data_IF_949399788147
#
_entry.id   IF_949399788147
#
_cell.length_a   1.000
_cell.length_b   1.000
_cell.length_c   1.000
_cell.angle_alpha   90.00
_cell.angle_beta   90.00
_cell.angle_gamma   90.00
#
_symmetry.space_group_name_H-M   'P 1'
#
loop_
_entity.id
_entity.type
_entity.pdbx_description
1 polymer ?
#
# COMPACT_ATOMS: atom_id res chain seq x y z
N UNK A 1 23.66 -41.82 0.68
CA UNK A 1 24.10 -40.23 -0.05
C UNK A 1 22.75 -39.64 0.06
N UNK A 2 21.81 -40.57 -0.59
CA UNK A 2 20.57 -39.72 -0.90
C UNK A 2 19.87 -39.06 0.20
N UNK A 3 19.60 -39.40 1.57
CA UNK A 3 19.11 -39.42 2.76
C UNK A 3 20.54 -37.81 2.81
N UNK A 4 21.12 -37.59 2.94
CA UNK A 4 22.11 -35.97 3.04
C UNK A 4 21.32 -35.13 1.95
N UNK A 5 21.33 -35.24 0.66
CA UNK A 5 20.25 -35.04 -0.46
C UNK A 5 19.35 -34.27 -0.25
N UNK A 6 18.59 -35.12 0.01
CA UNK A 6 17.09 -34.88 0.61
C UNK A 6 17.03 -33.83 1.91
N UNK A 7 18.15 -33.78 2.81
CA UNK A 7 17.83 -32.60 3.82
C UNK A 7 18.18 -31.33 3.35
N UNK A 8 19.10 -31.99 2.95
CA UNK A 8 19.82 -30.37 1.95
C UNK A 8 19.16 -29.58 0.94
N UNK A 9 18.36 -30.24 0.64
CA UNK A 9 16.80 -29.82 -0.52
C UNK A 9 15.90 -29.17 0.66
N UNK A 10 15.58 -29.41 1.79
CA UNK A 10 14.50 -29.75 2.68
C UNK A 10 15.21 -28.36 3.48
N UNK A 11 16.28 -28.37 3.72
CA UNK A 11 16.95 -26.88 4.32
C UNK A 11 16.94 -25.79 3.51
N UNK A 12 17.22 -25.82 2.45
CA UNK A 12 17.33 -24.75 1.23
C UNK A 12 16.02 -24.37 0.85
N UNK A 13 14.58 -25.24 1.09
CA UNK A 13 13.81 -24.54 0.89
C UNK A 13 13.11 -24.14 1.88
N UNK A 14 13.51 -24.55 2.89
CA UNK A 14 12.93 -23.85 4.13
C UNK A 14 13.73 -22.14 4.39
N UNK A 15 14.77 -22.08 4.07
CA UNK A 15 15.70 -21.20 3.96
C UNK A 15 15.12 -20.03 3.32
N UNK A 16 14.70 -20.59 2.18
CA UNK A 16 14.21 -19.41 1.21
C UNK A 16 12.54 -19.20 1.68
N UNK A 17 11.85 -19.58 2.04
CA UNK A 17 10.50 -19.35 2.56
C UNK A 17 10.39 -18.40 3.66
N UNK A 18 11.70 -18.85 4.43
CA UNK A 18 12.01 -18.49 5.67
C UNK A 18 12.54 -17.00 5.54
N UNK A 19 12.90 -16.56 4.32
CA UNK A 19 13.61 -15.12 3.57
C UNK A 19 12.55 -14.64 2.94
N UNK A 20 12.02 -14.97 2.14
CA UNK A 20 10.95 -14.59 1.64
C UNK A 20 9.48 -14.49 2.53
N UNK A 21 9.12 -14.66 3.48
CA UNK A 21 8.22 -14.22 4.53
C UNK A 21 9.06 -13.14 5.69
N UNK A 22 10.12 -13.16 5.76
CA UNK A 22 11.19 -11.53 6.18
C UNK A 22 10.88 -10.45 4.96
N UNK A 23 11.10 -10.76 3.76
CA UNK A 23 11.23 -9.15 2.62
C UNK A 23 9.98 -8.80 2.74
N UNK A 24 8.73 -9.43 3.03
CA UNK A 24 7.63 -8.42 3.04
C UNK A 24 7.44 -7.48 4.12
N UNK A 25 7.75 -7.50 5.38
CA UNK A 25 8.12 -6.55 6.42
C UNK A 25 9.20 -5.55 6.12
N UNK A 26 10.23 -5.74 5.02
CA UNK A 26 11.47 -4.38 4.31
C UNK A 26 10.58 -3.96 3.37
N UNK A 27 9.52 -4.49 2.88
CA UNK A 27 9.14 -3.94 1.44
C UNK A 27 7.58 -2.81 1.91
N UNK A 28 7.55 -3.47 3.39
CA UNK A 28 6.34 -2.40 4.21
C UNK A 28 7.24 -1.37 4.89
N UNK A 29 7.57 -1.39 5.49
CA UNK A 29 8.73 -0.22 5.88
C UNK A 29 9.27 0.44 5.11
N UNK A 30 9.82 0.39 4.15
CA UNK A 30 9.88 1.25 2.94
C UNK A 30 8.73 1.62 2.37
N UNK A 31 7.76 1.32 2.05
CA UNK A 31 6.46 1.81 1.61
C UNK A 31 6.06 2.58 2.80
N UNK A 32 6.09 2.48 4.06
CA UNK A 32 5.41 3.25 5.00
C UNK A 32 6.93 4.64 5.17
N UNK A 33 7.86 4.36 5.24
CA UNK A 33 8.53 5.60 4.92
C UNK A 33 8.25 6.73 3.64
N UNK A 34 8.17 6.27 2.54
CA UNK A 34 7.86 6.73 1.23
C UNK A 34 6.57 7.42 1.01
N UNK A 35 5.36 6.65 2.22
CA UNK A 35 3.98 7.38 2.27
C UNK A 35 4.51 8.29 3.20
N UNK A 36 5.28 8.66 4.23
CA UNK A 36 5.57 10.09 5.06
C UNK A 36 5.79 10.79 3.97
N UNK A 37 6.96 10.45 3.34
CA UNK A 37 7.87 11.72 2.39
C UNK A 37 6.54 12.13 1.64
N UNK A 38 5.96 11.49 1.00
CA UNK A 38 4.62 11.29 0.00
C UNK A 38 3.46 12.43 0.70
N UNK A 39 3.03 12.31 1.88
CA UNK A 39 2.15 13.53 2.68
C UNK A 39 3.03 14.85 2.94
N UNK A 40 4.28 14.40 3.43
CA UNK A 40 5.06 16.07 3.84
C UNK A 40 5.25 16.71 2.16
N UNK A 41 5.81 16.01 1.23
CA UNK A 41 5.43 16.97 -0.14
C UNK A 41 4.53 16.85 -1.08
N UNK A 42 3.37 16.46 -0.46
CA UNK A 42 1.80 16.64 -1.30
C UNK A 42 1.56 17.56 -0.39
N UNK A 43 1.55 18.16 0.93
CA UNK A 43 1.42 19.09 1.37
C UNK A 43 2.30 20.30 1.25
N UNK A 44 3.56 20.36 1.06
CA UNK A 44 4.08 21.65 0.28
C UNK A 44 3.28 21.92 -1.55
N UNK A 45 3.55 20.86 -1.93
CA UNK A 45 3.33 21.33 -3.31
C UNK A 45 1.69 21.57 -3.59
N UNK A 46 0.79 21.05 -2.62
CA UNK A 46 -0.66 21.50 -2.70
C UNK A 46 -1.35 23.16 -2.54
N UNK A 47 -0.06 23.80 -1.59
CA UNK A 47 -0.23 24.65 -0.97
C UNK A 47 -1.06 25.64 -1.58
N UNK A 48 -0.45 26.21 -3.23
CA UNK A 48 -0.69 27.27 -4.12
C UNK A 48 -1.47 26.78 -5.18
N UNK A 49 -1.98 25.76 -5.68
CA UNK A 49 -2.63 25.12 -6.72
C UNK A 49 -3.34 24.07 -6.28
N UNK A 50 -4.80 23.78 -7.22
CA UNK A 50 -5.55 22.94 -7.04
C UNK A 50 -5.37 21.53 -6.85
N UNK A 51 -5.79 21.43 -5.67
CA UNK A 51 -5.90 20.04 -5.83
C UNK A 51 -6.06 18.99 -6.15
N UNK A 52 -6.75 18.98 -7.34
CA UNK A 52 -7.20 18.06 -8.47
C UNK A 52 -6.39 18.08 -9.72
N UNK A 53 -4.99 19.34 -9.75
CA UNK A 53 -4.62 19.59 -10.38
C UNK A 53 -2.99 18.80 -10.10
N UNK A 54 -2.52 19.04 -8.40
CA UNK A 54 -1.58 18.39 -8.06
C UNK A 54 -2.09 16.76 -7.88
N UNK A 55 -2.70 16.42 -7.69
CA UNK A 55 -3.20 14.87 -7.59
C UNK A 55 -2.44 14.42 -9.24
N UNK A 56 -3.61 15.03 -10.13
CA UNK A 56 -2.90 15.04 -12.14
C UNK A 56 -1.57 14.83 -12.10
N UNK A 57 -1.09 15.95 -11.87
CA UNK A 57 0.74 16.21 -12.19
C UNK A 57 1.36 15.05 -11.40
N UNK A 58 0.91 14.79 -10.04
CA UNK A 58 1.85 13.51 -9.04
C UNK A 58 1.74 11.96 -10.02
N UNK A 59 0.20 11.64 -10.30
CA UNK A 59 0.15 10.84 -10.88
C UNK A 59 0.48 10.03 -12.61
N UNK A 60 0.72 11.20 -13.21
CA UNK A 60 1.63 11.59 -14.57
C UNK A 60 3.06 10.82 -14.12
N UNK A 61 3.54 11.59 -12.61
CA UNK A 61 4.79 11.16 -12.93
C UNK A 61 5.29 9.94 -12.20
N UNK A 62 3.97 9.30 -10.94
CA UNK A 62 3.70 7.83 -10.74
C UNK A 62 3.85 6.90 -12.23
N UNK A 63 3.06 7.25 -13.19
CA UNK A 63 2.73 6.54 -14.68
C UNK A 63 3.97 6.49 -15.24
N UNK A 64 5.02 7.64 -14.99
CA UNK A 64 6.32 7.59 -16.09
C UNK A 64 7.12 6.49 -15.91
N UNK A 65 7.17 6.49 -14.12
CA UNK A 65 8.22 5.78 -12.99
C UNK A 65 7.60 4.44 -12.95
N UNK A 66 6.64 3.34 -13.25
CA UNK A 66 5.94 2.49 -12.78
C UNK A 66 6.32 1.96 -14.38
N UNK A 67 5.55 2.81 -15.45
CA UNK A 67 5.90 1.76 -16.88
C UNK A 67 7.75 1.96 -17.25
N UNK A 68 8.34 3.10 -16.92
CA UNK A 68 9.50 2.70 -17.13
C UNK A 68 10.19 1.82 -16.08
N UNK A 69 9.77 1.08 -14.83
CA UNK A 69 10.14 0.32 -13.94
C UNK A 69 9.98 -1.36 -14.72
N UNK A 70 8.23 -0.80 -15.47
CA UNK A 70 7.77 -2.75 -16.40
C UNK A 70 8.32 -2.54 -17.81
N UNK A 71 8.65 -1.56 -18.39
CA UNK A 71 9.87 -1.88 -19.72
C UNK A 71 11.35 -2.01 -19.51
N UNK A 72 11.73 -1.60 -18.53
CA UNK A 72 13.34 -1.69 -18.15
C UNK A 72 13.33 -3.54 -17.67
N UNK A 73 12.24 -4.16 -17.27
CA UNK A 73 12.10 -4.90 -16.58
C UNK A 73 11.87 -6.44 -18.16
N UNK A 74 11.51 -5.64 -18.88
CA UNK A 74 10.98 -6.01 -20.01
C UNK A 74 9.63 -7.18 -19.49
N UNK A 75 8.80 -6.60 -19.29
CA UNK A 75 7.56 -7.58 -18.61
C UNK A 75 6.52 -6.93 -19.30
N UNK A 76 6.17 -6.17 -20.30
CA UNK A 76 5.22 -5.50 -21.71
C UNK A 76 4.82 -6.90 -22.09
N UNK A 77 5.41 -8.00 -22.74
CA UNK A 77 4.89 -9.25 -23.10
C UNK A 77 4.19 -10.23 -22.41
N UNK A 78 4.19 -9.97 -20.80
CA UNK A 78 2.97 -10.33 -19.94
C UNK A 78 1.71 -9.97 -20.04
N UNK A 79 1.71 -8.33 -20.58
CA UNK A 79 0.37 -8.07 -20.75
C UNK A 79 -0.87 -8.97 -21.19
N UNK A 80 -0.51 -9.62 -22.64
CA UNK A 80 -1.25 -10.27 -23.43
C UNK A 80 -1.61 -11.60 -22.36
N UNK A 81 -1.56 -11.92 -21.56
CA UNK A 81 -1.17 -13.13 -20.54
C UNK A 81 -2.40 -12.77 -19.59
N UNK A 82 -2.56 -11.51 -19.49
CA UNK A 82 -3.88 -10.92 -18.61
C UNK A 82 -4.90 -11.41 -18.21
N UNK A 83 -5.24 -12.30 -17.43
CA UNK A 83 -6.96 -12.60 -17.72
C UNK A 83 -7.74 -11.47 -17.68
N UNK A 84 -9.09 -11.31 -17.96
CA UNK A 84 -10.02 -10.67 -17.75
C UNK A 84 -10.60 -10.21 -16.71
N UNK A 85 -10.37 -10.97 -15.65
CA UNK A 85 -10.87 -11.13 -14.50
C UNK A 85 -9.67 -10.40 -13.22
N UNK A 86 -8.17 -10.13 -14.03
CA UNK A 86 -6.84 -9.59 -13.26
C UNK A 86 -7.52 -8.14 -13.97
N UNK A 87 -7.43 -8.21 -15.07
CA UNK A 87 -7.65 -6.49 -15.83
C UNK A 87 -9.15 -5.54 -14.92
N UNK A 88 -9.87 -6.49 -14.66
CA UNK A 88 -11.09 -5.88 -14.05
C UNK A 88 -11.12 -5.58 -12.69
N UNK A 89 -10.05 -6.38 -12.07
CA UNK A 89 -9.53 -5.70 -10.11
C UNK A 89 -8.64 -4.76 -10.21
N UNK A 90 -7.67 -4.79 -11.34
CA UNK A 90 -6.66 -3.78 -11.70
C UNK A 90 -7.65 -2.64 -11.65
N UNK A 91 -8.14 -2.23 -12.89
CA UNK A 91 -9.09 -1.03 -12.65
C UNK A 91 -9.79 -0.47 -11.87
N UNK A 92 -10.22 -1.75 -10.66
CA UNK A 92 -11.93 -1.03 -9.94
C UNK A 92 -10.45 -0.82 -8.59
N UNK A 93 -8.83 -1.86 -8.69
CA UNK A 93 -8.17 -1.04 -7.53
C UNK A 93 -7.38 0.36 -7.89
N UNK A 94 -7.03 0.95 -9.06
CA UNK A 94 -6.72 1.78 -9.65
C UNK A 94 -7.86 2.98 -9.86
N UNK A 95 -8.99 2.50 -9.99
CA UNK A 95 -9.99 3.87 -9.26
C UNK A 95 -9.99 4.16 -8.08
N UNK A 96 -10.18 3.34 -7.42
CA UNK A 96 -10.49 3.45 -5.56
C UNK A 96 -9.19 3.99 -5.38
N UNK A 97 -7.88 3.95 -6.15
CA UNK A 97 -6.59 4.35 -5.29
C UNK A 97 -6.56 6.27 -5.79
N UNK A 98 -7.06 6.34 -7.20
CA UNK A 98 -7.23 7.55 -7.99
C UNK A 98 -8.49 8.66 -7.01
N UNK A 99 -9.22 8.02 -6.16
CA UNK A 99 -10.11 8.85 -5.82
C UNK A 99 -9.68 8.92 -4.73
N UNK A 100 -9.25 7.87 -3.65
CA UNK A 100 -8.43 7.82 -2.36
C UNK A 100 -7.55 9.51 -2.68
N UNK A 101 -6.41 9.47 -3.57
CA UNK A 101 -5.45 10.75 -3.41
C UNK A 101 -6.50 11.61 -3.63
N UNK A 102 -7.43 12.37 -4.71
CA UNK A 102 -8.02 13.38 -4.55
C UNK A 102 -8.61 13.77 -2.92
N UNK A 103 -9.46 12.73 -2.39
CA UNK A 103 -9.64 13.63 -1.31
C UNK A 103 -8.66 13.31 -0.69
N UNK A 104 -7.83 12.83 -0.50
CA UNK A 104 -6.32 13.04 0.14
C UNK A 104 -5.66 14.24 0.22
N UNK A 105 -5.83 14.76 -0.82
CA UNK A 105 -5.19 16.01 -1.50
C UNK A 105 -5.69 17.37 -1.04
N UNK A 106 -6.94 17.09 -1.54
CA UNK A 106 -8.33 18.38 -0.89
C UNK A 106 -8.01 17.81 0.85
N UNK A 107 -7.60 16.95 1.24
CA UNK A 107 -7.79 17.28 3.15
C UNK A 107 -6.47 17.97 3.77
N UNK A 108 -5.63 17.64 2.71
CA UNK A 108 -4.44 17.83 2.94
C UNK A 108 -4.29 19.55 2.62
N UNK A 109 -4.65 20.07 1.46
CA UNK A 109 -4.94 21.15 1.12
C UNK A 109 -5.37 22.22 2.56
N UNK A 110 -6.42 21.75 3.44
CA UNK A 110 -7.38 22.65 4.21
C UNK A 110 -7.14 22.27 5.37
N UNK A 111 -6.37 20.79 5.98
CA UNK A 111 -6.05 20.34 6.94
C UNK A 111 -4.46 20.18 7.16
N UNK A 112 -4.32 20.28 8.38
CA UNK A 112 -3.19 19.97 9.14
C UNK A 112 -2.66 18.67 8.99
N UNK A 113 -1.26 18.14 7.93
CA UNK A 113 -0.95 16.83 7.96
C UNK A 113 -0.47 15.99 9.34
N UNK A 114 -0.32 16.34 10.40
CA UNK A 114 -0.13 16.28 11.39
C UNK A 114 -1.66 15.53 11.75
N UNK A 115 -3.26 16.07 11.40
CA UNK A 115 -4.01 15.51 11.64
C UNK A 115 -4.94 14.50 10.57
N UNK A 116 -4.56 14.59 9.61
CA UNK A 116 -5.33 14.14 8.05
C UNK A 116 -4.12 12.99 8.17
N UNK A 117 -2.80 12.77 8.17
CA UNK A 117 -2.65 11.48 7.57
C UNK A 117 -2.55 10.18 8.81
N UNK A 118 -3.20 10.80 10.13
CA UNK A 118 -3.40 9.52 10.90
C UNK A 118 -4.94 9.02 10.68
N UNK A 119 -5.99 10.00 10.10
CA UNK A 119 -7.62 9.18 9.81
C UNK A 119 -7.10 8.88 8.49
N UNK A 120 -6.24 9.18 7.70
CA UNK A 120 -6.05 8.34 6.67
C UNK A 120 -5.77 7.00 6.71
N UNK A 121 -4.91 6.66 7.84
CA UNK A 121 -4.58 4.94 8.62
C UNK A 121 -5.73 4.61 9.25
N UNK A 122 -7.18 4.60 8.98
CA UNK A 122 -8.29 4.44 9.19
C UNK A 122 -8.63 3.79 8.18
N UNK A 123 -8.04 3.55 7.18
CA UNK A 123 -7.82 2.98 6.37
C UNK A 123 -7.58 1.31 6.15
N UNK A 124 -6.52 1.51 7.20
CA UNK A 124 -6.02 0.12 7.43
C UNK A 124 -6.59 -1.18 8.44
N UNK A 125 -7.89 -0.34 9.40
CA UNK A 125 -8.72 -0.80 10.14
C UNK A 125 -9.81 -1.47 9.19
N UNK A 126 -10.18 -0.48 8.22
CA UNK A 126 -11.24 -0.87 7.22
C UNK A 126 -11.14 -2.12 6.00
N UNK A 127 -9.83 -2.07 5.95
CA UNK A 127 -8.90 -3.35 5.08
C UNK A 127 -8.99 -5.15 6.11
N UNK A 128 -8.78 -4.51 7.63
CA UNK A 128 -8.95 -5.35 8.39
C UNK A 128 -10.16 -6.27 8.35
N UNK A 129 -10.84 -5.56 8.50
CA UNK A 129 -12.81 -5.80 8.52
C UNK A 129 -12.83 -6.42 7.06
N UNK A 130 -12.75 -5.34 6.25
CA UNK A 130 -12.79 -6.53 4.65
C UNK A 130 -11.90 -7.78 4.29
N UNK A 131 -10.61 -7.92 4.84
CA UNK A 131 -9.85 -8.92 4.85
C UNK A 131 -10.58 -10.43 5.23
N UNK A 132 -11.58 -10.03 6.29
CA UNK A 132 -11.85 -10.61 6.79
C UNK A 132 -13.10 -11.44 6.76
N UNK A 133 -14.00 -10.28 5.86
CA UNK A 133 -15.54 -10.36 5.37
C UNK A 133 -14.89 -10.85 3.81
N UNK A 134 -14.10 -10.86 3.52
CA UNK A 134 -14.20 -10.63 1.44
C UNK A 134 -13.04 -11.82 1.31
N UNK A 135 -11.99 -11.99 2.13
CA UNK A 135 -10.89 -12.72 1.59
C UNK A 135 -10.84 -13.77 2.75
N UNK A 136 -11.59 -13.96 3.76
CA UNK A 136 -12.02 -14.84 5.09
C UNK A 136 -10.54 -15.40 5.86
N UNK A 137 -10.03 -13.82 5.78
CA UNK A 137 -8.83 -14.18 6.37
C UNK A 137 -8.88 -14.16 8.14
N UNK A 138 -8.10 -15.31 8.87
CA UNK A 138 -7.92 -15.77 9.96
C UNK A 138 -7.71 -14.36 10.92
N UNK A 139 -8.60 -13.79 11.79
CA UNK A 139 -8.41 -13.24 12.80
C UNK A 139 -8.05 -13.06 14.06
N UNK A 140 -6.28 -12.96 13.96
CA UNK A 140 -5.41 -13.08 14.92
C UNK A 140 -5.85 -12.29 15.95
N UNK A 141 -6.16 -12.84 17.32
CA UNK A 141 -6.51 -11.24 18.30
C UNK A 141 -5.19 -10.07 18.83
N UNK A 142 -3.61 -10.45 18.10
CA UNK A 142 -3.21 -9.76 18.13
C UNK A 142 -3.29 -8.32 16.65
N UNK A 143 -4.21 -8.92 15.55
CA UNK A 143 -4.13 -7.58 14.50
C UNK A 143 -5.59 -6.70 15.20
N UNK A 144 -6.76 -7.59 15.80
CA UNK A 144 -7.74 -6.88 16.24
C UNK A 144 -7.27 -6.01 17.72
N UNK A 145 -5.83 -6.31 18.22
CA UNK A 145 -5.97 -5.18 19.71
C UNK A 145 -4.89 -4.44 18.39
N UNK A 146 -4.08 -4.61 17.34
CA UNK A 146 -3.47 -3.75 16.61
C UNK A 146 -4.65 -2.90 15.86
N UNK A 147 -5.43 -3.05 15.42
CA UNK A 147 -6.46 -2.42 14.87
C UNK A 147 -6.98 -1.44 15.47
N UNK A 148 -7.54 -2.20 17.09
CA UNK A 148 -8.42 -1.05 17.87
C UNK A 148 -7.09 -0.21 18.29
N UNK A 149 -5.94 -0.08 18.84
CA UNK A 149 -4.77 0.82 19.18
C UNK A 149 -5.11 2.24 18.04
N UNK A 150 -4.74 1.36 16.85
CA UNK A 150 -4.73 2.72 15.28
C UNK A 150 -5.98 3.67 15.40
N UNK A 151 -7.23 2.80 15.60
CA UNK A 151 -8.69 3.98 15.93
C UNK A 151 -8.49 4.79 16.49
N UNK A 152 -8.07 4.36 18.00
CA UNK A 152 -7.96 5.14 19.36
C UNK A 152 -7.00 6.34 18.94
N UNK A 153 -5.80 5.74 18.88
CA UNK A 153 -4.59 6.83 18.14
C UNK A 153 -5.17 7.83 17.52
N UNK A 154 -5.83 7.83 16.42
CA UNK A 154 -6.41 8.21 15.53
C UNK A 154 -7.09 9.42 16.05
N UNK A 155 -8.09 8.80 16.82
CA UNK A 155 -9.46 9.68 17.00
C UNK A 155 -8.93 10.45 18.59
N UNK A 156 -7.67 10.27 19.10
CA UNK A 156 -7.04 11.01 20.01
C UNK A 156 -6.69 12.32 19.19
N UNK A 157 -5.80 11.95 17.95
CA UNK A 157 -5.01 13.04 17.50
C UNK A 157 -6.59 14.09 16.88
N UNK A 158 -7.45 13.87 17.13
CA UNK A 158 -8.79 14.75 16.47
C UNK A 158 -9.20 15.83 17.51
N UNK A 159 -9.14 14.79 18.51
CA UNK A 159 -9.52 15.87 19.51
C UNK A 159 -8.55 16.83 20.20
N UNK A 160 -9.09 18.27 20.16
CA UNK A 160 -8.69 19.25 20.61
C UNK A 160 -8.34 19.68 22.29
#
# INVERSE_FOLDING_TARGET
MLQKFTVMVNTSSELYSNFALAMWKYYALLSALFAALTAIFAKIGVRDINSDLATAIRTTVILLITWGIALAGNHEGEIKNISSHTWLFLVLSGSATGLSWLFYFKALQTGDVSKVAPIDKLSVVITICLSFLILKEQASSRVIIGAVLITAGSIIMLIK
#
